data_IF_951643636163
#
_entry.id   IF_951643636163
#
_cell.length_a   1.000
_cell.length_b   1.000
_cell.length_c   1.000
_cell.angle_alpha   90.00
_cell.angle_beta   90.00
_cell.angle_gamma   90.00
#
_symmetry.space_group_name_H-M   'P 1'
#
loop_
_entity.id
_entity.type
_entity.pdbx_description
1 polymer ?
#
# COMPACT_ATOMS: atom_id res chain seq x y z
N UNK A 1 -2.02 -1.99 6.96
CA UNK A 1 -1.65 -1.13 6.09
C UNK A 1 -1.90 0.49 7.35
N UNK A 2 -0.95 1.22 7.08
CA UNK A 2 -0.64 2.77 7.82
C UNK A 2 -1.80 3.51 6.88
N UNK A 3 -3.04 4.18 7.56
CA UNK A 3 -3.29 5.32 6.99
C UNK A 3 -3.50 6.52 7.88
N UNK A 4 -2.89 7.79 6.60
CA UNK A 4 -3.22 9.00 7.22
C UNK A 4 -4.20 9.73 7.13
N UNK A 5 -4.45 10.43 7.41
CA UNK A 5 -5.56 11.41 6.92
C UNK A 5 -5.70 12.92 7.61
N UNK A 6 -6.34 14.00 7.03
CA UNK A 6 -6.05 14.88 7.75
C UNK A 6 -7.73 15.90 7.33
N UNK A 7 -8.02 16.80 7.94
CA UNK A 7 -9.04 17.66 7.95
C UNK A 7 -9.64 17.94 6.64
N UNK A 8 -8.30 18.10 5.83
CA UNK A 8 -9.21 18.62 4.69
C UNK A 8 -10.09 17.30 3.47
N UNK A 9 -9.07 15.83 3.56
CA UNK A 9 -9.99 14.80 3.25
C UNK A 9 -8.32 14.12 2.18
N UNK A 10 -8.05 14.64 2.81
CA UNK A 10 -6.53 14.27 2.06
C UNK A 10 -6.13 12.82 2.45
N UNK A 11 -5.54 12.12 2.36
CA UNK A 11 -5.02 10.76 2.41
C UNK A 11 -3.68 9.91 2.32
N UNK A 12 -3.01 9.44 2.58
CA UNK A 12 -1.89 8.70 2.31
C UNK A 12 -2.05 7.15 3.24
N UNK A 13 -1.56 6.09 2.25
CA UNK A 13 -1.44 5.17 2.59
C UNK A 13 -0.17 4.01 2.55
N UNK A 14 0.36 3.41 3.28
CA UNK A 14 1.07 2.83 3.11
C UNK A 14 0.86 1.26 3.48
N UNK A 15 1.50 -0.03 2.29
CA UNK A 15 0.49 -1.21 2.26
C UNK A 15 1.73 -1.98 2.37
N UNK A 16 1.97 -2.84 3.52
CA UNK A 16 3.39 -3.47 3.38
C UNK A 16 2.84 -4.79 3.48
N UNK A 17 4.14 -5.66 2.63
CA UNK A 17 3.72 -7.27 2.82
C UNK A 17 4.97 -7.47 3.70
N UNK A 18 4.77 -7.92 5.02
CA UNK A 18 6.25 -8.75 5.81
C UNK A 18 6.44 -10.22 5.49
N UNK A 19 5.70 -10.49 4.45
CA UNK A 19 6.04 -12.22 4.48
C UNK A 19 7.35 -11.70 3.51
N UNK A 20 8.71 -12.56 3.72
CA UNK A 20 9.90 -12.80 3.08
C UNK A 20 9.95 -13.31 2.37
N UNK A 21 9.09 -14.44 1.82
CA UNK A 21 9.12 -15.32 0.51
C UNK A 21 8.19 -14.88 -0.35
N UNK A 22 7.12 -14.73 -0.30
CA UNK A 22 5.61 -14.63 -0.92
C UNK A 22 5.12 -13.52 -1.34
N UNK A 23 4.62 -13.34 -2.38
CA UNK A 23 3.98 -12.13 -3.02
C UNK A 23 2.97 -12.37 -2.33
N UNK A 24 2.19 -11.43 -2.03
CA UNK A 24 0.52 -11.02 -1.60
C UNK A 24 -0.27 -10.12 -2.83
N UNK A 25 -1.34 -10.58 -2.97
CA UNK A 25 -2.26 -9.19 -3.37
C UNK A 25 -3.44 -9.54 -2.19
N UNK A 26 -3.35 -8.01 -1.81
CA UNK A 26 -4.47 -7.89 -0.68
C UNK A 26 -5.65 -7.07 -1.20
N UNK A 27 -6.92 -6.85 -0.68
CA UNK A 27 -7.47 -5.82 -1.06
C UNK A 27 -7.44 -4.42 0.26
N UNK A 28 -7.64 -3.47 -0.41
CA UNK A 28 -7.60 -2.36 0.09
C UNK A 28 -8.78 -1.40 -0.42
N UNK A 29 -9.94 -0.65 0.35
CA UNK A 29 -10.61 0.38 -0.11
C UNK A 29 -11.21 -0.03 -1.27
N UNK A 30 -11.65 -1.83 -1.02
CA UNK A 30 -12.01 -1.94 -2.72
C UNK A 30 -11.47 -2.50 -3.53
N UNK A 31 -10.08 -1.92 -4.02
CA UNK A 31 -8.78 -2.53 -4.88
C UNK A 31 -8.57 -3.44 -4.56
N UNK A 32 -7.47 -3.99 -5.54
CA UNK A 32 -6.41 -5.18 -5.10
C UNK A 32 -5.20 -4.45 -5.32
N UNK A 33 -4.46 -5.03 -4.43
CA UNK A 33 -2.92 -4.44 -4.38
C UNK A 33 -1.83 -5.72 -4.69
N UNK A 34 -0.57 -5.42 -5.66
CA UNK A 34 -0.29 -6.65 -5.52
C UNK A 34 1.51 -6.26 -4.59
N UNK A 35 1.68 -7.32 -4.05
CA UNK A 35 3.04 -6.40 -2.86
C UNK A 35 4.02 -7.72 -3.17
N UNK A 36 4.72 -7.52 -3.85
CA UNK A 36 6.26 -8.41 -3.24
C UNK A 36 6.30 -8.84 -1.89
N UNK A 37 6.98 -9.83 -1.74
CA UNK A 37 7.64 -10.17 -1.05
C UNK A 37 8.45 -8.87 0.04
N UNK A 38 8.52 -9.22 0.91
CA UNK A 38 9.46 -7.92 2.09
C UNK A 38 9.51 -6.23 1.32
N UNK A 39 8.35 -5.83 0.84
CA UNK A 39 8.11 -4.49 0.23
C UNK A 39 6.84 -3.71 1.03
N UNK A 40 6.97 -2.10 0.80
CA UNK A 40 5.65 -1.62 0.83
C UNK A 40 4.99 -0.90 -0.14
N UNK A 41 4.26 -0.41 -0.79
CA UNK A 41 3.62 0.06 -1.40
C UNK A 41 3.15 1.73 -1.07
N UNK A 42 3.19 2.16 -1.40
CA UNK A 42 3.01 3.68 -0.87
C UNK A 42 2.07 4.73 -2.13
N UNK A 43 1.03 5.04 -1.38
CA UNK A 43 -0.26 5.46 -2.01
C UNK A 43 -0.28 6.72 -1.32
N UNK A 44 0.38 8.08 -1.92
CA UNK A 44 -0.31 9.41 -1.96
C UNK A 44 -1.43 10.04 -1.64
N UNK A 45 -2.58 9.18 -2.12
CA UNK A 45 -4.04 9.43 -2.13
C UNK A 45 -4.73 8.03 -1.43
N UNK A 46 -4.40 6.88 -1.26
CA UNK A 46 -4.94 6.06 -0.79
C UNK A 46 -5.24 5.47 -1.72
N UNK A 47 -5.36 5.76 -3.06
CA UNK A 47 -5.39 4.99 -3.96
C UNK A 47 -4.84 4.15 -5.06
N UNK A 48 -3.75 5.29 -5.76
CA UNK A 48 -2.73 4.84 -6.74
C UNK A 48 -1.35 4.95 -5.86
N UNK A 49 -0.72 3.29 -6.60
CA UNK A 49 0.65 3.13 -5.89
C UNK A 49 1.55 3.86 -6.45
N UNK A 50 1.99 5.05 -6.22
CA UNK A 50 3.34 5.84 -6.93
C UNK A 50 4.70 5.15 -6.80
N UNK A 51 4.84 4.21 -5.55
CA UNK A 51 6.04 3.67 -5.32
C UNK A 51 5.88 2.59 -4.75
N UNK A 52 6.69 1.58 -5.15
CA UNK A 52 7.00 0.38 -4.09
C UNK A 52 8.30 -0.32 -3.96
N UNK A 53 8.93 -0.48 -2.66
CA UNK A 53 10.19 -0.42 -2.08
C UNK A 53 10.86 -1.67 -2.93
N UNK A 54 10.10 -2.93 -3.67
CA UNK A 54 10.55 -3.76 -4.20
C UNK A 54 10.36 -4.19 -5.98
N UNK A 55 9.86 -2.91 -6.61
CA UNK A 55 8.75 -3.04 -8.00
C UNK A 55 10.39 -2.48 -8.46
#
# INVERSE_FOLDING_TARGET
ADVYTDSSGACAAFIANVDDKNDKTVEFRNASYHLPAWSVSILPDCNNVVFNTAK
#
